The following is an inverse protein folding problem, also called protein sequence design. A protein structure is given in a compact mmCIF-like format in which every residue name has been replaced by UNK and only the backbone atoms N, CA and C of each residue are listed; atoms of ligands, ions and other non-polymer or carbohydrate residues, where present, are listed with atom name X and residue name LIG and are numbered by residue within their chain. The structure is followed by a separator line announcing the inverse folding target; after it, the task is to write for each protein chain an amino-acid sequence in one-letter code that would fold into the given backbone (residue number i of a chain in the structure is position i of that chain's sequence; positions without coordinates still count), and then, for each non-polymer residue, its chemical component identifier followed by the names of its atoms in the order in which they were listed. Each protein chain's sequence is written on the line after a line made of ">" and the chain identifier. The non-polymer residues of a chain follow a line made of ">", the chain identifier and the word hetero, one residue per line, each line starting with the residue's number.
data_IF_698217664455
#
_entry.id   IF_698217664455
#
_cell.length_a   1.000
_cell.length_b   1.000
_cell.length_c   1.000
_cell.angle_alpha   90.00
_cell.angle_beta   90.00
_cell.angle_gamma   90.00
#
_symmetry.space_group_name_H-M   'P 1'
#
loop_
_entity.id
_entity.type
_entity.pdbx_description
1 polymer ?
#
# COMPACT_ATOMS: atom_id res chain seq x y z
N UNK A 1 13.31 32.34 -28.53
CA UNK A 1 14.04 31.24 -28.25
C UNK A 1 13.31 30.05 -27.62
N UNK A 2 13.15 28.75 -27.90
CA UNK A 2 12.95 27.47 -28.23
C UNK A 2 13.42 27.04 -27.03
N UNK A 3 12.84 26.58 -25.69
CA UNK A 3 12.53 25.66 -24.47
C UNK A 3 12.96 24.43 -25.48
N UNK A 4 14.19 24.08 -24.56
CA UNK A 4 14.40 22.24 -24.75
C UNK A 4 14.02 21.56 -23.88
N UNK A 5 13.06 20.33 -24.24
CA UNK A 5 12.83 19.51 -23.58
C UNK A 5 13.52 18.52 -23.29
N UNK A 6 14.01 17.95 -22.49
CA UNK A 6 15.03 17.37 -21.77
C UNK A 6 14.22 15.63 -21.20
N UNK A 7 14.11 14.84 -22.67
CA UNK A 7 13.50 13.38 -22.42
C UNK A 7 14.72 12.73 -21.83
N UNK A 8 14.55 12.55 -20.05
CA UNK A 8 15.10 11.68 -18.89
C UNK A 8 14.40 10.47 -19.50
N UNK A 9 15.31 9.40 -20.58
CA UNK A 9 15.20 8.18 -20.17
C UNK A 9 16.23 7.66 -19.45
N UNK A 10 15.62 6.63 -18.32
CA UNK A 10 16.12 5.96 -17.30
C UNK A 10 16.39 4.40 -17.75
N UNK A 11 17.90 4.38 -18.14
CA UNK A 11 18.44 3.55 -18.37
C UNK A 11 18.93 2.38 -17.07
N UNK A 12 17.69 1.39 -16.64
CA UNK A 12 18.25 0.29 -15.91
C UNK A 12 19.42 -0.59 -16.31
N UNK A 13 20.22 -0.23 -16.05
CA UNK A 13 21.99 -1.32 -16.55
C UNK A 13 21.20 -2.77 -14.97
N UNK A 14 21.02 -3.87 -15.37
CA UNK A 14 21.41 -4.33 -14.03
C UNK A 14 22.43 -5.66 -14.40
N UNK A 15 23.68 -5.29 -13.66
CA UNK A 15 24.92 -5.38 -13.45
C UNK A 15 24.68 -7.26 -12.42
N UNK A 16 24.99 -7.98 -13.19
CA UNK A 16 24.98 -9.43 -12.50
C UNK A 16 26.44 -9.48 -12.18
N UNK A 17 26.65 -9.48 -10.97
CA UNK A 17 28.18 -9.76 -10.04
C UNK A 17 28.20 -10.76 -9.87
N UNK A 18 29.33 -11.69 -10.57
CA UNK A 18 29.51 -13.15 -10.05
C UNK A 18 30.64 -13.06 -9.32
N UNK A 19 30.03 -13.64 -8.23
CA UNK A 19 31.07 -13.89 -7.13
C UNK A 19 31.83 -15.02 -7.37
N UNK A 20 33.59 -14.85 -7.72
CA UNK A 20 34.31 -16.02 -8.02
C UNK A 20 34.64 -16.51 -6.44
N UNK A 21 34.32 -17.63 -6.12
CA UNK A 21 34.43 -18.85 -5.49
C UNK A 21 35.87 -19.32 -5.83
N UNK A 22 36.84 -19.07 -4.74
CA UNK A 22 37.73 -19.93 -4.83
C UNK A 22 38.37 -20.93 -4.06
N UNK A 23 39.11 -21.57 -4.63
CA UNK A 23 39.34 -23.18 -4.88
C UNK A 23 39.87 -23.41 -3.15
N UNK A 24 39.52 -24.47 -2.48
CA UNK A 24 39.70 -25.38 -1.47
C UNK A 24 40.78 -26.06 -1.69
N UNK A 25 41.70 -26.60 -1.07
CA UNK A 25 42.61 -27.59 -1.48
C UNK A 25 42.24 -28.76 -1.20
N UNK A 26 41.74 -29.92 -1.33
CA UNK A 26 41.31 -30.71 -0.78
C UNK A 26 42.72 -31.60 -0.99
N UNK A 27 43.01 -32.35 0.34
CA UNK A 27 43.98 -33.66 0.43
C UNK A 27 43.41 -34.58 -0.02
N UNK A 28 44.68 -35.66 -0.85
CA UNK A 28 44.07 -36.84 -0.84
C UNK A 28 43.74 -37.64 -0.09
N UNK A 29 42.52 -38.41 -0.10
CA UNK A 29 42.39 -39.71 0.55
C UNK A 29 42.40 -40.56 -0.46
N UNK A 30 42.01 -42.09 -0.01
CA UNK A 30 42.22 -43.38 -1.05
C UNK A 30 40.75 -43.85 -1.95
N UNK A 31 40.94 -43.81 -3.28
CA UNK A 31 40.23 -44.40 -3.66
C UNK A 31 39.77 -45.96 -3.55
N UNK A 32 38.50 -46.11 -2.93
CA UNK A 32 37.72 -47.49 -2.96
C UNK A 32 36.69 -47.42 -4.79
N UNK A 33 37.17 -48.30 -5.78
CA UNK A 33 36.20 -48.10 -6.38
C UNK A 33 35.36 -49.28 -6.85
N UNK A 34 34.04 -49.02 -6.46
CA UNK A 34 32.67 -49.68 -6.12
C UNK A 34 32.58 -49.67 -8.35
N UNK A 35 32.43 -51.22 -8.27
CA UNK A 35 31.35 -50.66 -10.01
C UNK A 35 30.27 -50.70 -10.29
N UNK A 36 30.17 -49.45 -11.38
CA UNK A 36 29.07 -49.02 -11.74
C UNK A 36 28.26 -49.58 -12.29
N UNK A 37 27.06 -50.30 -12.12
CA UNK A 37 26.30 -50.95 -13.06
C UNK A 37 25.79 -49.79 -14.18
N UNK A 38 25.75 -49.85 -15.56
CA UNK A 38 25.00 -49.16 -16.51
C UNK A 38 23.57 -49.56 -16.41
N UNK A 39 22.86 -48.31 -15.91
CA UNK A 39 21.79 -47.85 -16.20
C UNK A 39 21.29 -47.04 -17.12
N UNK A 40 20.71 -47.74 -18.32
CA UNK A 40 20.27 -47.20 -19.45
C UNK A 40 19.23 -46.30 -18.98
N UNK A 41 18.79 -45.09 -19.63
CA UNK A 41 17.92 -44.63 -19.31
C UNK A 41 16.76 -44.85 -20.58
N UNK A 42 15.80 -45.27 -19.66
CA UNK A 42 14.42 -45.56 -20.36
C UNK A 42 13.53 -44.12 -20.14
N UNK A 43 13.99 -43.55 -21.06
CA UNK A 43 12.43 -42.59 -21.14
C UNK A 43 12.51 -41.63 -22.33
N UNK A 44 11.42 -42.33 -23.02
CA UNK A 44 10.83 -41.58 -24.31
C UNK A 44 9.77 -41.73 -23.83
N UNK A 45 8.75 -40.74 -23.69
CA UNK A 45 7.44 -40.40 -23.34
C UNK A 45 7.35 -39.31 -23.72
N UNK A 46 7.21 -39.26 -25.08
CA UNK A 46 6.55 -37.71 -25.19
C UNK A 46 5.46 -37.45 -24.76
N UNK A 47 5.73 -36.44 -23.84
CA UNK A 47 4.66 -36.09 -23.46
C UNK A 47 4.23 -34.59 -23.93
N UNK A 48 2.93 -34.96 -24.95
CA UNK A 48 2.31 -33.84 -25.94
C UNK A 48 1.90 -32.91 -24.45
N UNK A 49 2.22 -32.13 -24.39
CA UNK A 49 1.46 -31.03 -23.10
C UNK A 49 0.60 -29.68 -24.27
N UNK A 50 -0.48 -30.34 -24.45
CA UNK A 50 -1.70 -29.56 -24.51
C UNK A 50 -1.28 -28.28 -23.81
N UNK A 51 -1.46 -27.40 -25.19
CA UNK A 51 -1.49 -26.14 -24.08
C UNK A 51 -2.97 -25.81 -24.31
N UNK A 52 -3.43 -26.31 -23.02
CA UNK A 52 -4.86 -25.12 -22.97
C UNK A 52 -4.54 -23.72 -22.66
N UNK A 53 -4.58 -23.30 -23.38
CA UNK A 53 -4.74 -20.99 -22.85
C UNK A 53 -5.91 -21.35 -22.37
N UNK A 54 -5.33 -21.36 -20.89
CA UNK A 54 -6.29 -20.69 -19.66
C UNK A 54 -6.78 -19.19 -20.32
N UNK A 55 -8.01 -18.73 -21.21
CA UNK A 55 -7.98 -17.53 -21.42
C UNK A 55 -8.16 -17.00 -19.87
N UNK A 56 -7.26 -16.50 -19.25
CA UNK A 56 -7.57 -15.62 -17.61
C UNK A 56 -7.97 -14.70 -18.27
N UNK A 57 -9.52 -14.65 -18.11
CA UNK A 57 -9.82 -13.17 -18.60
C UNK A 57 -9.58 -12.93 -17.17
N UNK A 58 -8.78 -11.28 -16.82
CA UNK A 58 -8.62 -10.83 -15.95
C UNK A 58 -10.10 -10.03 -15.42
N UNK A 59 -11.26 -10.76 -15.39
CA UNK A 59 -11.83 -10.11 -13.94
C UNK A 59 -11.27 -9.42 -12.80
N UNK A 60 -10.80 -8.17 -13.02
CA UNK A 60 -10.47 -7.19 -12.00
C UNK A 60 -11.57 -6.99 -11.43
N UNK A 61 -11.63 -7.55 -10.21
CA UNK A 61 -12.76 -7.85 -9.61
C UNK A 61 -12.91 -6.32 -9.09
N UNK A 62 -13.90 -5.45 -9.47
CA UNK A 62 -14.20 -4.07 -8.84
C UNK A 62 -14.18 -4.28 -6.97
N UNK A 63 -13.64 -3.51 -6.42
CA UNK A 63 -14.61 -3.43 -5.00
C UNK A 63 -16.45 -3.02 -5.02
N UNK A 64 -17.06 -3.76 -4.09
CA UNK A 64 -18.36 -3.05 -3.98
C UNK A 64 -19.08 -3.19 -2.89
N UNK A 65 -19.51 -2.19 -2.53
CA UNK A 65 -20.38 -1.48 -1.41
C UNK A 65 -22.07 -1.93 -2.15
N UNK A 66 -22.77 -2.10 -1.07
CA UNK A 66 -24.19 -1.92 -1.43
C UNK A 66 -24.18 -0.52 -1.46
N UNK A 67 -24.67 0.21 -2.90
CA UNK A 67 -24.98 1.38 -3.17
C UNK A 67 -24.40 1.80 -3.87
N UNK A 68 -22.93 1.33 -4.12
CA UNK A 68 -21.77 2.05 -4.43
C UNK A 68 -21.58 2.34 -6.64
N UNK A 69 -22.06 2.89 -6.58
CA UNK A 69 -22.19 3.20 -8.24
C UNK A 69 -20.45 3.78 -8.79
N UNK A 70 -19.60 2.82 -9.65
CA UNK A 70 -18.58 3.57 -10.36
C UNK A 70 -17.62 4.80 -10.36
N UNK A 71 -18.75 5.45 -10.93
CA UNK A 71 -18.46 6.75 -10.70
C UNK A 71 -18.52 7.59 -9.09
N UNK A 72 -18.97 7.12 -8.15
CA UNK A 72 -18.90 7.97 -7.13
C UNK A 72 -18.27 7.13 -5.86
N UNK A 73 -16.51 6.00 -6.12
CA UNK A 73 -16.14 5.38 -5.39
C UNK A 73 -15.93 6.42 -4.28
N UNK A 74 -15.11 7.52 -4.26
CA UNK A 74 -14.32 8.38 -3.40
C UNK A 74 -15.09 8.71 -2.49
N UNK A 75 -16.35 9.37 -3.07
CA UNK A 75 -17.52 10.21 -2.33
C UNK A 75 -17.99 9.40 -0.75
N UNK A 76 -18.12 7.66 -1.82
CA UNK A 76 -19.01 6.95 -1.18
C UNK A 76 -17.90 6.05 0.42
N UNK A 77 -17.01 6.22 -0.11
CA UNK A 77 -15.76 5.73 0.42
C UNK A 77 -15.64 6.41 1.72
N UNK A 78 -15.56 7.93 1.57
CA UNK A 78 -14.97 8.95 2.66
C UNK A 78 -16.20 8.72 3.41
N UNK A 79 -17.52 8.80 3.12
CA UNK A 79 -18.30 8.67 3.82
C UNK A 79 -18.70 7.90 4.71
N UNK A 80 -18.38 6.13 4.08
CA UNK A 80 -18.35 5.25 4.78
C UNK A 80 -17.05 5.19 5.69
N UNK A 81 -15.67 5.87 5.67
CA UNK A 81 -14.86 5.68 6.73
C UNK A 81 -15.43 6.64 8.02
N UNK A 82 -15.91 7.91 7.36
CA UNK A 82 -16.43 8.70 8.86
C UNK A 82 -17.55 7.74 9.46
N UNK A 83 -18.38 7.57 9.22
CA UNK A 83 -19.67 6.66 9.81
C UNK A 83 -18.85 5.38 10.08
N UNK A 84 -17.40 4.98 10.23
CA UNK A 84 -16.82 3.81 10.66
C UNK A 84 -16.27 4.56 12.41
N UNK A 85 -15.53 5.73 12.31
CA UNK A 85 -14.50 6.40 12.91
C UNK A 85 -16.04 7.01 13.93
N UNK A 86 -17.02 7.33 13.36
CA UNK A 86 -17.88 7.99 14.19
C UNK A 86 -18.70 6.85 15.48
N UNK A 87 -18.97 5.73 14.50
CA UNK A 87 -18.97 4.56 15.72
C UNK A 87 -18.25 3.90 16.67
N UNK A 88 -17.18 3.71 16.24
CA UNK A 88 -15.99 3.28 17.03
C UNK A 88 -15.07 4.50 17.93
N UNK A 89 -15.20 5.70 17.84
CA UNK A 89 -15.28 6.69 18.95
C UNK A 89 -15.82 7.28 19.61
N UNK A 90 -17.15 6.85 19.35
CA UNK A 90 -18.04 6.66 20.18
C UNK A 90 -18.41 5.34 21.24
N UNK A 91 -17.77 4.37 20.53
CA UNK A 91 -17.98 3.24 21.39
C UNK A 91 -16.72 3.38 22.64
N UNK A 92 -15.52 4.02 22.20
CA UNK A 92 -14.49 4.43 22.54
C UNK A 92 -14.56 5.57 24.02
N UNK A 93 -15.65 6.32 23.95
CA UNK A 93 -16.47 7.05 24.68
C UNK A 93 -15.71 8.81 24.08
N UNK A 94 -15.61 9.02 23.07
CA UNK A 94 -14.84 10.31 22.73
C UNK A 94 -15.70 10.75 21.81
N UNK A 95 -16.08 12.21 21.78
CA UNK A 95 -16.75 13.35 20.94
C UNK A 95 -16.35 12.36 19.39
N UNK A 96 -16.55 12.76 18.29
CA UNK A 96 -16.28 12.84 16.95
C UNK A 96 -17.16 13.58 16.30
N UNK A 97 -16.45 14.25 14.93
CA UNK A 97 -16.88 15.42 14.53
C UNK A 97 -16.03 15.10 13.06
N UNK A 98 -16.79 14.90 11.54
CA UNK A 98 -16.09 14.57 10.71
C UNK A 98 -15.14 15.77 9.97
N UNK A 99 -14.28 14.50 9.14
CA UNK A 99 -13.11 15.94 8.54
C UNK A 99 -13.99 16.31 7.31
N UNK A 100 -13.47 17.93 6.96
CA UNK A 100 -13.92 18.41 5.33
C UNK A 100 -13.46 17.32 4.75
N UNK A 101 -13.50 17.62 3.02
CA UNK A 101 -12.67 16.62 2.18
C UNK A 101 -13.15 17.50 1.01
N UNK A 102 -12.18 17.67 0.01
CA UNK A 102 -11.52 18.89 -1.01
C UNK A 102 -10.99 17.73 -2.51
N UNK A 103 -11.90 17.72 -2.95
CA UNK A 103 -11.31 17.00 -4.90
C UNK A 103 -10.64 18.69 -5.32
N UNK A 104 -8.91 17.43 -5.61
CA UNK A 104 -8.09 18.66 -6.06
C UNK A 104 -8.46 18.24 -8.12
N UNK A 105 -8.51 19.15 -8.74
CA UNK A 105 -8.54 18.44 -10.01
C UNK A 105 -7.59 19.99 -10.71
N UNK A 106 -7.69 21.03 -9.84
CA UNK A 106 -6.61 22.29 -10.06
C UNK A 106 -5.53 22.80 -8.60
N UNK A 107 -4.66 23.41 -8.75
CA UNK A 107 -4.30 24.37 -7.59
C UNK A 107 -5.16 24.53 -6.49
N UNK A 108 -5.23 24.23 -5.40
CA UNK A 108 -5.91 24.67 -3.91
C UNK A 108 -5.08 25.23 -2.97
N UNK A 109 -5.40 26.09 -2.24
CA UNK A 109 -5.35 26.92 -1.50
C UNK A 109 -5.41 26.37 0.07
N UNK A 110 -5.27 25.67 0.79
CA UNK A 110 -5.09 25.25 2.19
C UNK A 110 -4.54 26.31 3.57
N UNK A 111 -4.43 25.72 4.42
CA UNK A 111 -4.25 26.30 5.79
C UNK A 111 -3.04 25.54 5.71
N UNK A 112 -2.21 24.51 5.16
CA UNK A 112 -1.37 23.96 5.50
C UNK A 112 -0.57 24.28 4.22
N UNK A 113 -0.51 25.15 3.31
CA UNK A 113 0.10 25.28 1.73
C UNK A 113 -0.86 25.00 0.31
N UNK A 114 0.12 25.13 -0.05
CA UNK A 114 -1.07 25.02 -1.98
C UNK A 114 -0.61 23.47 -2.36
N UNK A 115 -1.58 23.11 -2.48
CA UNK A 115 -1.82 21.10 -2.80
C UNK A 115 -2.27 21.31 -4.60
N UNK A 116 -1.56 20.84 -5.75
CA UNK A 116 -1.44 21.04 -7.02
C UNK A 116 -1.81 19.26 -7.03
N UNK A 117 -2.66 18.89 -8.82
CA UNK A 117 -3.50 17.89 -9.16
C UNK A 117 -2.47 16.60 -8.75
N UNK A 118 -1.37 16.68 -9.13
CA UNK A 118 0.08 15.77 -9.23
C UNK A 118 1.12 15.91 -8.10
N UNK A 119 0.72 16.60 -7.26
CA UNK A 119 2.11 17.07 -5.80
C UNK A 119 1.80 15.36 -5.17
N UNK A 120 0.43 15.41 -4.79
CA UNK A 120 0.41 13.76 -3.84
C UNK A 120 -0.99 13.10 -4.03
N UNK A 121 -1.15 12.01 -4.29
CA UNK A 121 -1.78 11.41 -3.95
C UNK A 121 -3.59 12.33 -3.24
N UNK A 122 -3.34 12.13 -1.45
CA UNK A 122 -3.73 12.82 -0.68
C UNK A 122 -2.73 13.42 0.19
N UNK A 123 -3.38 14.28 0.89
CA UNK A 123 -2.82 14.83 2.32
C UNK A 123 -4.12 15.33 2.95
N UNK A 124 -3.54 14.95 4.72
CA UNK A 124 -4.88 15.75 5.76
C UNK A 124 -4.15 17.11 5.98
N UNK A 125 -4.34 18.00 6.24
CA UNK A 125 -3.73 19.16 6.79
C UNK A 125 -4.82 19.62 8.19
N UNK A 126 -4.00 19.44 9.30
CA UNK A 126 -4.86 19.79 10.78
C UNK A 126 -4.82 21.29 11.32
N UNK A 127 -4.55 22.04 10.12
CA UNK A 127 -5.21 23.12 10.42
C UNK A 127 -6.26 23.42 9.96
N UNK A 128 -6.94 23.23 8.98
CA UNK A 128 -7.96 23.12 8.77
C UNK A 128 -9.20 21.92 8.51
N UNK A 129 -8.62 20.94 8.81
CA UNK A 129 -9.10 19.24 9.20
C UNK A 129 -9.90 19.29 8.05
N UNK A 130 -9.10 19.02 7.01
CA UNK A 130 -9.27 18.60 5.48
C UNK A 130 -8.49 17.65 4.77
N UNK A 131 -8.95 16.53 4.57
CA UNK A 131 -8.38 15.79 3.54
C UNK A 131 -8.50 15.96 2.35
N UNK A 132 -6.98 16.71 1.39
CA UNK A 132 -7.41 16.96 0.28
C UNK A 132 -6.77 15.96 -0.70
N UNK A 133 -7.65 15.08 -1.34
CA UNK A 133 -7.54 14.11 -2.33
C UNK A 133 -7.39 14.59 -4.02
N UNK A 134 -6.25 14.36 -4.66
CA UNK A 134 -6.05 14.44 -6.18
C UNK A 134 -7.52 13.13 -6.66
N UNK A 135 -7.87 14.36 -7.71
CA UNK A 135 -8.93 13.27 -8.18
C UNK A 135 -8.16 12.38 -9.98
N UNK A 136 -7.15 13.46 -10.38
CA UNK A 136 -6.52 12.66 -11.17
C UNK A 136 -5.79 11.67 -10.88
N UNK A 137 -5.18 11.53 -9.58
CA UNK A 137 -4.13 10.35 -9.18
C UNK A 137 -4.40 9.34 -8.72
N UNK A 138 -5.96 9.42 -7.74
CA UNK A 138 -6.66 8.59 -7.36
C UNK A 138 -6.88 7.75 -8.28
N UNK A 139 -7.85 8.22 -9.94
CA UNK A 139 -7.56 7.52 -10.84
C UNK A 139 -6.73 6.76 -11.32
N UNK A 140 -5.87 7.20 -11.20
CA UNK A 140 -4.45 6.36 -11.91
C UNK A 140 -3.89 5.57 -10.99
N UNK A 141 -4.15 5.20 -9.61
CA UNK A 141 -4.02 4.46 -8.56
C UNK A 141 -5.10 3.52 -8.70
N UNK A 142 -6.09 3.67 -8.81
CA UNK A 142 -7.32 2.65 -8.95
C UNK A 142 -7.11 1.84 -10.67
N UNK A 143 -6.47 2.78 -11.51
CA UNK A 143 -6.53 1.90 -12.74
C UNK A 143 -5.30 1.15 -12.71
N UNK A 144 -4.08 1.34 -12.08
CA UNK A 144 -2.71 0.80 -11.98
C UNK A 144 -2.56 -0.14 -10.85
N UNK A 145 -2.95 0.12 -10.01
CA UNK A 145 -2.86 -1.11 -8.47
C UNK A 145 -4.12 -1.48 -8.15
N UNK A 146 -5.11 -0.55 -8.15
CA UNK A 146 -6.77 -1.31 -7.75
C UNK A 146 -7.51 -0.03 -7.22
N UNK A 147 -8.70 -0.60 -7.19
CA UNK A 147 -10.06 -0.01 -6.53
C UNK A 147 -9.45 0.49 -4.90
N UNK A 148 -8.96 -0.55 -4.36
CA UNK A 148 -8.84 -0.74 -2.81
C UNK A 148 -7.40 0.00 -2.42
N UNK A 149 -6.55 -0.12 -3.11
CA UNK A 149 -5.12 0.93 -3.08
C UNK A 149 -5.61 2.24 -2.98
N UNK A 150 -6.56 2.84 -3.93
CA UNK A 150 -7.42 4.37 -3.41
C UNK A 150 -7.89 4.10 -2.12
N UNK A 151 -8.59 3.59 -1.66
CA UNK A 151 -9.33 3.66 -0.68
C UNK A 151 -8.50 3.55 0.75
N UNK A 152 -7.51 2.81 0.65
CA UNK A 152 -6.28 2.63 1.48
C UNK A 152 -5.66 3.77 1.96
N UNK A 153 -5.64 4.74 0.56
CA UNK A 153 -4.86 5.97 0.77
C UNK A 153 -5.44 6.81 1.67
N UNK A 154 -7.38 6.93 1.16
CA UNK A 154 -8.15 7.83 1.54
C UNK A 154 -8.10 7.33 2.90
N UNK A 155 -8.49 6.23 3.94
CA UNK A 155 -8.20 5.43 5.06
C UNK A 155 -7.28 6.30 5.66
N UNK A 156 -6.29 6.28 5.28
CA UNK A 156 -4.77 6.46 6.02
C UNK A 156 -5.21 8.17 6.18
N UNK A 157 -5.60 9.06 5.26
CA UNK A 157 -5.28 10.57 5.32
C UNK A 157 -6.71 10.51 6.71
N UNK A 158 -7.58 9.50 6.55
CA UNK A 158 -8.68 9.76 7.83
C UNK A 158 -8.14 9.30 9.04
N UNK A 159 -6.62 8.14 8.93
CA UNK A 159 -5.96 8.03 9.95
C UNK A 159 -5.59 9.29 10.84
N UNK A 160 -5.21 10.46 9.91
CA UNK A 160 -4.45 11.64 10.99
C UNK A 160 -5.97 12.41 11.66
N UNK A 161 -6.77 12.67 10.38
CA UNK A 161 -7.86 13.11 11.36
C UNK A 161 -8.35 12.38 12.69
N UNK A 162 -8.31 11.19 12.46
CA UNK A 162 -8.79 10.69 13.81
C UNK A 162 -7.76 10.80 15.15
N UNK A 163 -6.41 11.47 14.82
CA UNK A 163 -5.22 11.19 15.53
C UNK A 163 -5.63 12.32 16.08
N UNK A 164 -6.25 13.49 15.23
CA UNK A 164 -6.58 15.13 15.75
C UNK A 164 -7.74 14.89 16.46
N UNK A 165 -8.40 14.17 16.39
CA UNK A 165 -10.11 14.15 17.51
C UNK A 165 -9.60 13.56 18.74
N UNK A 166 -8.40 12.58 18.97
CA UNK A 166 -8.18 11.72 20.10
C UNK A 166 -7.00 12.58 20.74
N UNK A 167 -6.51 13.51 19.84
CA UNK A 167 -5.49 14.48 20.64
C UNK A 167 -4.09 14.00 20.57
N UNK A 168 -3.71 13.07 19.82
CA UNK A 168 -2.65 11.99 19.61
C UNK A 168 -1.82 12.80 18.93
N UNK A 169 -0.36 12.62 19.25
CA UNK A 169 1.08 13.52 19.07
C UNK A 169 2.23 13.24 19.02
N UNK A 170 2.25 11.90 18.20
CA UNK A 170 3.37 11.32 18.43
C UNK A 170 4.39 12.30 18.47
N UNK A 171 6.10 11.65 19.34
CA UNK A 171 6.88 12.75 19.03
C UNK A 171 7.90 12.43 17.84
N UNK A 172 8.07 11.21 17.25
CA UNK A 172 8.21 11.32 15.48
C UNK A 172 7.12 11.35 14.60
N UNK A 173 7.60 12.01 13.21
CA UNK A 173 6.52 11.87 11.91
C UNK A 173 6.39 9.76 11.56
N UNK A 174 7.62 9.30 11.74
CA UNK A 174 7.03 7.91 12.10
C UNK A 174 6.10 7.40 12.74
N UNK A 175 6.12 7.88 13.55
CA UNK A 175 5.06 6.97 14.73
C UNK A 175 3.64 7.16 14.56
N UNK A 176 3.74 8.72 13.70
CA UNK A 176 2.15 9.50 13.27
C UNK A 176 2.02 8.80 12.24
N UNK A 177 2.90 8.21 10.94
CA UNK A 177 2.39 7.46 9.58
C UNK A 177 1.97 6.12 9.94
N UNK A 178 2.93 5.99 10.60
CA UNK A 178 2.42 4.63 11.03
C UNK A 178 1.24 4.02 11.88
N UNK A 179 0.87 4.96 12.39
CA UNK A 179 -0.61 4.73 13.71
C UNK A 179 -1.23 4.87 12.38
N UNK A 180 -1.46 5.70 11.68
CA UNK A 180 -2.31 6.54 10.37
C UNK A 180 -2.74 5.25 9.34
N UNK A 181 -1.35 3.99 9.05
CA UNK A 181 -1.37 2.73 8.35
C UNK A 181 -2.38 2.21 9.49
N UNK A 182 -2.03 2.11 10.62
CA UNK A 182 -2.79 1.29 12.06
C UNK A 182 -3.98 1.29 11.67
N UNK A 183 -4.11 2.63 11.53
CA UNK A 183 -5.91 2.67 11.58
C UNK A 183 -6.59 2.68 10.12
N UNK A 184 -6.09 2.62 9.24
CA UNK A 184 -6.36 2.22 7.71
C UNK A 184 -6.55 0.82 7.64
N UNK A 185 -5.89 0.10 8.22
CA UNK A 185 -5.93 -1.34 8.40
C UNK A 185 -7.09 -2.01 9.18
N UNK A 186 -7.51 -0.88 10.51
CA UNK A 186 -8.61 -1.21 11.02
C UNK A 186 -10.09 -0.89 10.76
N UNK A 187 -10.09 0.45 9.33
CA UNK A 187 -11.53 0.54 8.48
C UNK A 187 -11.05 -1.22 7.55
N UNK A 188 -10.15 -1.13 7.03
CA UNK A 188 -10.02 -2.51 6.31
C UNK A 188 -11.03 -3.78 6.56
N UNK A 189 -10.06 -4.11 8.23
CA UNK A 189 -11.09 -5.64 8.77
C UNK A 189 -12.69 -4.92 9.10
N UNK A 190 -12.90 -3.38 8.88
CA UNK A 190 -14.39 -3.41 9.25
C UNK A 190 -15.18 -3.72 7.90
N UNK A 191 -14.45 -3.60 7.03
CA UNK A 191 -15.03 -4.14 5.53
C UNK A 191 -15.37 -5.06 5.01
N UNK A 192 -13.86 -6.38 5.62
CA UNK A 192 -13.98 -7.51 5.19
C UNK A 192 -15.31 -7.91 6.46
N UNK A 193 -15.69 -7.60 7.50
CA UNK A 193 -16.56 -7.77 8.33
C UNK A 193 -18.22 -7.48 7.65
N UNK A 194 -17.91 -6.61 6.67
CA UNK A 194 -19.17 -6.43 5.95
C UNK A 194 -19.59 -6.83 4.96
N UNK A 195 -18.56 -7.54 4.51
CA UNK A 195 -18.59 -8.17 3.08
C UNK A 195 -18.19 -7.67 1.84
N UNK A 196 -17.71 -6.34 2.40
CA UNK A 196 -16.98 -5.30 1.01
C UNK A 196 -15.63 -5.97 0.30
N UNK A 197 -15.27 -6.53 1.00
CA UNK A 197 -13.59 -6.93 0.49
C UNK A 197 -13.79 -7.86 -0.35
N UNK A 198 -12.95 -7.98 -1.80
CA UNK A 198 -12.86 -9.07 -2.84
C UNK A 198 -11.47 -9.90 -2.62
N UNK A 199 -11.56 -10.63 -3.51
CA UNK A 199 -10.20 -11.26 -3.89
C UNK A 199 -9.33 -10.16 -4.64
N UNK A 200 -8.24 -10.29 -4.10
CA UNK A 200 -7.16 -9.20 -4.45
C UNK A 200 -6.97 -7.70 -3.72
N UNK A 201 -8.21 -6.86 -2.45
CA UNK A 201 -8.36 -6.24 -2.25
C UNK A 201 -7.49 -5.96 -1.05
N UNK A 202 -7.10 -6.69 -0.13
CA UNK A 202 -6.26 -6.77 1.01
C UNK A 202 -4.25 -6.48 -0.08
N UNK A 203 -4.15 -7.18 -1.31
CA UNK A 203 -3.02 -7.39 -1.85
C UNK A 203 -2.90 -5.74 -2.16
N UNK A 204 -3.91 -5.15 -3.04
CA UNK A 204 -4.13 -3.44 -3.37
C UNK A 204 -3.33 -2.68 -2.23
N UNK A 205 -4.37 -2.95 -0.96
CA UNK A 205 -3.50 -2.28 -0.04
C UNK A 205 -2.03 -2.35 0.56
N UNK A 206 -1.46 -3.76 0.61
CA UNK A 206 -0.42 -3.66 0.86
C UNK A 206 0.49 -3.46 -0.29
N UNK A 207 0.45 -3.52 -1.57
CA UNK A 207 1.28 -2.88 -2.54
C UNK A 207 1.25 -1.34 -2.94
N UNK A 208 -0.18 -0.46 -1.98
CA UNK A 208 -0.06 0.85 -2.02
C UNK A 208 0.91 1.18 -0.57
N UNK A 209 0.97 0.77 0.38
CA UNK A 209 1.77 0.36 1.49
C UNK A 209 3.18 0.76 1.36
N UNK A 210 3.42 -0.56 0.29
CA UNK A 210 4.99 -0.29 -0.06
C UNK A 210 5.43 0.56 -1.06
N UNK A 211 4.94 0.81 -1.98
CA UNK A 211 4.90 1.81 -3.05
C UNK A 211 5.24 3.60 -1.98
N UNK A 212 4.33 3.47 -1.33
CA UNK A 212 3.96 4.57 -0.49
C UNK A 212 4.90 5.08 0.80
N UNK A 213 6.47 3.92 0.85
CA UNK A 213 7.41 3.53 2.00
C UNK A 213 8.35 4.60 1.58
N UNK A 214 9.22 4.89 2.29
CA UNK A 214 10.27 5.86 2.59
C UNK A 214 11.82 4.71 1.59
N UNK A 215 12.34 5.29 0.89
CA UNK A 215 13.96 4.69 0.77
C UNK A 215 14.51 4.15 2.07
N UNK A 216 14.92 2.46 1.96
CA UNK A 216 15.64 2.10 2.82
C UNK A 216 16.42 2.54 3.41
N UNK A 217 17.27 3.48 2.71
CA UNK A 217 18.73 4.89 3.31
C UNK A 217 18.30 5.86 3.81
N UNK A 218 16.54 5.77 3.71
CA UNK A 218 16.19 7.25 4.74
C UNK A 218 16.04 6.89 6.16
N UNK A 219 17.11 7.96 6.92
CA UNK A 219 16.97 7.86 8.30
C UNK A 219 15.22 8.51 8.94
N UNK A 220 14.60 7.13 9.93
CA UNK A 220 13.50 7.40 10.20
C UNK A 220 13.09 8.13 10.94
N UNK A 221 14.53 9.21 11.90
CA UNK A 221 14.34 9.91 12.66
C UNK A 221 14.37 11.02 12.07
N UNK A 222 14.27 11.43 10.93
CA UNK A 222 13.80 12.72 10.16
C UNK A 222 12.79 12.89 10.06
N UNK A 223 12.34 14.16 10.49
CA UNK A 223 10.86 15.13 10.38
C UNK A 223 10.44 15.01 8.68
N UNK A 224 9.04 14.29 8.49
CA UNK A 224 8.48 13.86 7.33
C UNK A 224 8.67 12.76 6.83
N UNK A 225 9.41 11.84 7.95
CA UNK A 225 9.79 10.36 7.37
C UNK A 225 7.99 9.31 7.88
N UNK A 226 8.40 8.27 6.67
CA UNK A 226 6.86 8.15 6.43
C UNK A 226 7.13 6.79 7.02
N UNK A 227 8.22 6.35 6.95
CA UNK A 227 8.87 4.74 7.09
C UNK A 227 8.98 3.79 6.02
N UNK A 228 9.64 2.95 5.99
CA UNK A 228 10.11 2.16 4.87
C UNK A 228 8.28 1.14 4.72
N UNK A 229 8.60 0.51 3.42
CA UNK A 229 7.57 -0.22 2.67
C UNK A 229 7.20 -1.28 3.83
N UNK A 230 8.04 -1.82 4.25
CA UNK A 230 7.64 -3.08 5.08
C UNK A 230 7.34 -2.76 6.67
N UNK A 231 7.74 -1.88 7.27
CA UNK A 231 6.74 -0.96 8.23
C UNK A 231 5.40 -0.39 7.96
N UNK A 232 4.92 -0.17 7.08
CA UNK A 232 3.64 0.53 6.90
C UNK A 232 3.11 -0.50 6.51
N UNK A 233 3.18 -1.67 6.03
CA UNK A 233 2.56 -3.17 5.96
C UNK A 233 2.38 -3.86 7.27
N UNK A 234 3.71 -3.98 8.14
CA UNK A 234 3.20 -4.11 9.41
C UNK A 234 2.38 -3.46 10.52
N UNK A 235 2.55 -2.29 10.08
CA UNK A 235 1.21 -1.45 10.71
C UNK A 235 -0.15 -1.43 10.37
N UNK A 236 -0.08 -1.41 8.67
CA UNK A 236 -1.53 -1.51 8.14
C UNK A 236 -1.73 -3.53 8.76
N UNK A 237 -1.65 -4.48 8.51
CA UNK A 237 -1.89 -5.59 9.23
C UNK A 237 -1.88 -5.76 10.63
N UNK A 238 -1.44 -4.51 11.45
CA UNK A 238 -2.25 -4.97 12.74
C UNK A 238 -3.67 -4.40 13.09
N UNK A 239 -3.61 -3.38 12.38
CA UNK A 239 -4.92 -2.88 12.48
C UNK A 239 -6.06 -3.73 11.69
N UNK A 240 -5.55 -4.64 10.58
CA UNK A 240 -6.31 -5.26 9.73
C UNK A 240 -6.78 -6.66 10.64
N UNK A 241 -6.09 -7.09 11.30
CA UNK A 241 -5.96 -8.38 12.28
C UNK A 241 -6.56 -8.14 13.83
N UNK A 242 -6.20 -6.86 14.45
CA UNK A 242 -6.56 -6.36 15.51
C UNK A 242 -7.31 -5.39 16.05
N UNK A 243 -8.03 -4.44 14.76
CA UNK A 243 -8.72 -3.75 14.85
C UNK A 243 -8.32 -2.42 15.17
N UNK A 244 -9.29 -1.24 15.52
CA UNK A 244 -8.72 0.20 15.89
C UNK A 244 -8.09 0.16 17.28
N UNK A 245 -8.48 -0.57 17.98
CA UNK A 245 -7.99 -0.61 19.63
C UNK A 245 -6.51 -0.61 19.77
N UNK A 246 -6.32 -1.80 18.63
CA UNK A 246 -4.70 -2.25 18.82
C UNK A 246 -3.84 -0.59 18.19
N UNK A 247 -4.82 0.16 17.53
CA UNK A 247 -3.60 1.00 16.96
C UNK A 247 -3.61 2.51 17.59
N UNK A 248 -4.67 2.05 18.90
CA UNK A 248 -3.48 3.23 20.33
C UNK A 248 -3.06 3.33 20.86
N UNK A 249 -2.09 2.01 20.85
CA UNK A 249 -1.00 1.70 21.16
C UNK A 249 0.80 2.11 20.79
N UNK A 250 0.32 2.51 20.07
CA UNK A 250 1.37 3.67 19.03
C UNK A 250 1.95 4.78 20.10
#
# INVERSE_FOLDING_TARGET
>A
MPRRVFHLQALVILTLLLSAASPVAATAGETVSMPVAAVEPRFQEEVVVEEEILEVEDEFSSFTMPGLAPDNLTETVLADIDAFWAGELANLGHDYYAAGTVPVTDFVQSSCGQFGPYDNPAAYCPVDDTVYYSVPLGQEIQTTVGDYAWITVLAHEWGHHVQLVLGIEPELTIDRELQADCFSGAYAQRALQQGFLQEGDISEALMIAILSGDPVEMDEMVEGAHGSGDYRVTSFMEGYFNGSAACLAY
#
